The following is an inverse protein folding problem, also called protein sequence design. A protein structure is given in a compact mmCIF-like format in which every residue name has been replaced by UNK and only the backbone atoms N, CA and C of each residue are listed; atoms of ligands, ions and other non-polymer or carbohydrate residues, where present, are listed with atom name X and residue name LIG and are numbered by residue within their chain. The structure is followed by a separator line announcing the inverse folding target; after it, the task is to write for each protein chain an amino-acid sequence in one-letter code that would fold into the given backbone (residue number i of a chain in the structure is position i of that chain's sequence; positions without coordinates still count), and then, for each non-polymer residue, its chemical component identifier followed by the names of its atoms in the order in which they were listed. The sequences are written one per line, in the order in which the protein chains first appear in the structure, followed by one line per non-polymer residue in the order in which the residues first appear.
data_IF_912327125233
#
_entry.id   IF_912327125233
#
_cell.length_a   1.000
_cell.length_b   1.000
_cell.length_c   1.000
_cell.angle_alpha   90.00
_cell.angle_beta   90.00
_cell.angle_gamma   90.00
#
_symmetry.space_group_name_H-M   'P 1'
#
loop_
_entity.id
_entity.type
_entity.pdbx_description
1 polymer ?
#
# COMPACT_ATOMS: atom_id res chain seq x y z
N UNK A 1 32.82 15.89 21.58
CA UNK A 1 31.99 16.82 20.71
C UNK A 1 33.01 16.71 19.22
N UNK A 2 34.07 16.81 19.49
CA UNK A 2 34.80 16.68 18.07
C UNK A 2 35.10 15.30 17.66
N UNK A 3 35.00 13.88 18.93
CA UNK A 3 34.87 12.59 17.71
C UNK A 3 33.18 12.60 17.38
N UNK A 4 32.15 13.34 17.41
CA UNK A 4 31.08 13.04 16.79
C UNK A 4 30.88 13.68 15.60
N UNK A 5 32.23 15.20 15.52
CA UNK A 5 31.64 15.83 13.91
C UNK A 5 32.35 14.81 13.07
N UNK A 6 33.69 14.30 13.91
CA UNK A 6 33.75 13.33 12.60
C UNK A 6 33.95 12.09 12.69
N UNK A 7 32.62 11.56 13.59
CA UNK A 7 31.97 10.12 12.88
C UNK A 7 31.14 10.84 12.04
N UNK A 8 30.36 11.95 12.27
CA UNK A 8 29.35 12.28 11.13
C UNK A 8 29.69 12.79 9.83
N UNK A 9 30.94 13.33 9.74
CA UNK A 9 31.68 13.68 8.71
C UNK A 9 31.88 12.68 7.59
N UNK A 10 32.49 11.47 8.49
CA UNK A 10 32.67 10.39 7.64
C UNK A 10 31.59 9.15 7.43
N UNK A 11 30.39 9.61 8.14
CA UNK A 11 29.09 8.84 7.59
C UNK A 11 28.36 9.54 6.89
N UNK A 12 28.45 10.94 6.57
CA UNK A 12 27.61 11.70 6.12
C UNK A 12 27.09 11.12 4.44
N UNK A 13 27.92 10.43 3.23
CA UNK A 13 27.79 9.56 2.40
C UNK A 13 26.62 8.34 2.47
N UNK A 14 26.52 7.95 3.61
CA UNK A 14 25.87 6.81 4.14
C UNK A 14 24.79 7.28 4.33
N UNK A 15 24.43 8.24 5.16
CA UNK A 15 23.49 8.57 5.54
C UNK A 15 22.32 9.34 4.65
N UNK A 16 23.34 9.54 3.49
CA UNK A 16 22.04 10.24 2.17
C UNK A 16 21.52 8.88 1.44
N UNK A 17 22.21 7.99 1.56
CA UNK A 17 22.07 6.82 1.06
C UNK A 17 20.80 6.14 1.75
N UNK A 18 20.90 5.77 2.59
CA UNK A 18 19.87 5.06 3.46
C UNK A 18 18.73 6.18 3.71
N UNK A 19 18.89 7.63 3.56
CA UNK A 19 17.65 8.44 3.42
C UNK A 19 17.14 8.57 2.09
N UNK A 20 17.86 8.02 1.02
CA UNK A 20 16.99 7.68 -0.39
C UNK A 20 16.42 6.39 -0.52
N UNK A 21 16.85 5.69 -0.05
CA UNK A 21 15.89 4.45 0.37
C UNK A 21 14.92 4.63 1.02
N UNK A 22 15.24 5.33 2.60
CA UNK A 22 13.92 5.49 3.12
C UNK A 22 12.80 6.01 2.90
N UNK A 23 13.12 7.21 2.00
CA UNK A 23 12.45 8.28 1.34
C UNK A 23 11.66 8.09 0.47
N UNK A 24 12.36 7.36 -0.86
CA UNK A 24 11.51 6.35 -1.70
C UNK A 24 10.80 5.66 -1.06
N UNK A 25 10.76 4.47 0.14
CA UNK A 25 10.25 3.60 0.64
C UNK A 25 8.88 4.16 1.04
N UNK A 26 9.04 5.58 1.69
CA UNK A 26 7.44 6.19 2.70
C UNK A 26 7.22 6.62 1.68
N UNK A 27 7.84 7.62 0.96
CA UNK A 27 6.51 8.40 -0.60
C UNK A 27 5.94 7.86 -1.21
N UNK A 28 6.79 6.68 -1.35
CA UNK A 28 5.13 5.56 -2.15
C UNK A 28 4.62 4.56 -1.49
N UNK A 29 5.00 5.26 -0.15
CA UNK A 29 4.09 4.18 0.54
C UNK A 29 2.59 3.99 0.73
N UNK A 30 1.60 3.75 0.41
CA UNK A 30 0.28 4.34 0.25
C UNK A 30 -0.69 4.19 1.43
N UNK A 31 0.15 4.00 2.81
CA UNK A 31 -0.54 3.42 4.30
C UNK A 31 -0.94 5.11 4.64
N UNK A 32 -2.32 5.16 4.35
CA UNK A 32 -3.28 6.88 4.35
C UNK A 32 -2.68 7.62 5.91
N UNK A 33 -1.77 6.76 6.54
CA UNK A 33 -0.80 7.48 7.49
C UNK A 33 -0.10 8.61 7.21
N UNK A 34 0.37 8.54 6.25
CA UNK A 34 1.74 9.73 5.74
C UNK A 34 0.68 11.16 4.57
N UNK A 35 -0.21 10.96 4.20
CA UNK A 35 -1.36 11.66 3.75
C UNK A 35 -1.68 12.34 5.19
N UNK A 36 -2.14 12.05 6.08
CA UNK A 36 -2.57 12.06 7.39
C UNK A 36 -1.88 13.45 8.39
N UNK A 37 -0.43 13.05 8.28
CA UNK A 37 0.74 13.91 8.66
C UNK A 37 0.91 15.10 7.68
N UNK A 38 0.58 15.88 8.58
CA UNK A 38 1.65 17.23 8.05
C UNK A 38 3.11 17.23 7.17
N UNK A 39 3.60 17.59 6.53
CA UNK A 39 4.76 17.26 5.63
C UNK A 39 6.38 17.73 6.10
N UNK A 40 6.08 18.72 6.69
CA UNK A 40 7.07 18.84 7.84
C UNK A 40 7.56 17.55 8.89
N UNK A 41 6.26 16.87 9.65
CA UNK A 41 6.23 15.74 10.65
C UNK A 41 6.53 14.81 10.01
N UNK A 42 6.28 14.18 8.56
CA UNK A 42 6.76 13.29 7.36
C UNK A 42 8.15 13.83 7.58
N UNK A 43 8.82 14.40 7.38
CA UNK A 43 10.18 15.05 6.98
C UNK A 43 10.75 14.33 8.12
N UNK A 44 10.47 15.24 9.26
CA UNK A 44 11.43 14.84 10.19
C UNK A 44 11.35 13.46 11.28
N UNK A 45 10.26 12.73 10.79
CA UNK A 45 10.53 11.06 10.88
C UNK A 45 11.23 10.47 10.16
N UNK A 46 11.19 10.87 8.64
CA UNK A 46 12.02 9.79 8.16
C UNK A 46 14.02 10.60 8.12
N UNK A 47 14.10 11.73 8.72
CA UNK A 47 14.97 12.14 9.20
C UNK A 47 16.09 11.36 10.68
N UNK A 48 14.71 11.14 11.31
CA UNK A 48 14.96 10.65 12.70
C UNK A 48 15.17 9.31 12.29
N UNK A 49 14.28 8.33 11.54
CA UNK A 49 14.38 6.74 11.58
C UNK A 49 15.96 6.56 10.49
N UNK A 50 16.12 7.48 9.80
CA UNK A 50 17.51 7.61 8.53
C UNK A 50 18.68 7.42 9.81
N UNK A 51 18.51 8.32 10.52
CA UNK A 51 19.77 8.90 11.48
C UNK A 51 19.75 7.63 12.40
N UNK A 52 18.62 6.91 12.64
CA UNK A 52 18.36 5.88 14.05
C UNK A 52 19.38 4.67 13.22
N UNK A 53 18.93 4.58 11.99
CA UNK A 53 19.33 3.31 11.00
C UNK A 53 21.07 3.06 11.05
N UNK A 54 21.72 4.46 11.04
CA UNK A 54 23.16 4.87 10.43
C UNK A 54 23.66 4.09 11.08
N UNK A 55 23.98 3.57 12.88
CA UNK A 55 25.28 2.89 13.38
C UNK A 55 25.09 1.88 12.88
N UNK A 56 24.12 1.09 12.45
CA UNK A 56 23.72 -0.65 12.26
C UNK A 56 23.88 -0.56 10.94
N UNK A 57 24.84 0.03 9.79
CA UNK A 57 25.03 -0.07 8.51
C UNK A 57 26.78 -0.45 9.12
N UNK A 58 26.85 -0.95 8.47
CA UNK A 58 28.29 -1.48 8.11
C UNK A 58 29.12 -0.94 6.77
N UNK A 59 29.88 0.07 6.66
CA UNK A 59 30.34 0.78 5.23
C UNK A 59 30.40 2.03 5.82
N UNK A 60 32.20 2.55 5.35
CA UNK A 60 32.57 3.85 5.54
C UNK A 60 32.72 4.54 4.24
N UNK A 61 31.70 5.54 3.42
CA UNK A 61 31.98 6.25 2.14
C UNK A 61 32.34 7.31 2.15
N UNK A 62 33.75 8.05 1.92
CA UNK A 62 34.47 9.21 1.87
C UNK A 62 34.05 9.54 0.42
N UNK A 63 32.95 10.83 0.42
CA UNK A 63 32.41 11.32 -0.62
C UNK A 63 33.77 12.24 -1.11
N UNK A 64 35.01 12.34 -0.32
CA UNK A 64 35.87 12.90 -1.45
C UNK A 64 36.80 11.94 -2.09
N UNK A 65 36.03 10.68 -2.11
CA UNK A 65 36.97 9.53 -2.95
C UNK A 65 36.42 8.79 -4.37
N UNK A 66 34.92 9.44 -4.13
CA UNK A 66 34.08 8.72 -5.08
C UNK A 66 33.41 10.36 -6.31
N UNK A 67 33.55 9.23 -7.19
CA UNK A 67 33.31 10.76 -8.47
C UNK A 67 31.77 11.07 -8.56
N UNK A 68 31.71 12.35 -8.43
CA UNK A 68 29.87 12.58 -8.52
C UNK A 68 28.90 11.75 -9.59
N UNK A 69 29.28 11.38 -10.34
CA UNK A 69 28.50 10.59 -11.25
C UNK A 69 28.18 8.85 -10.57
N UNK A 70 29.45 8.45 -10.35
CA UNK A 70 29.28 7.12 -9.32
C UNK A 70 28.11 7.05 -7.68
N UNK A 71 28.49 8.25 -7.28
CA UNK A 71 27.71 8.84 -6.02
C UNK A 71 25.72 8.95 -6.55
N UNK A 72 25.79 9.78 -7.28
CA UNK A 72 24.58 9.56 -8.04
C UNK A 72 23.60 7.93 -8.51
N UNK A 73 24.80 7.33 -8.89
CA UNK A 73 24.42 5.99 -9.58
C UNK A 73 23.62 5.30 -8.15
N UNK A 74 24.91 5.19 -7.05
CA UNK A 74 24.45 4.44 -6.05
C UNK A 74 23.11 4.90 -5.22
N UNK A 75 22.53 6.80 -5.23
CA UNK A 75 21.36 7.47 -4.98
C UNK A 75 20.51 6.84 -5.75
N UNK A 76 20.42 6.35 -7.13
CA UNK A 76 19.40 5.51 -7.96
C UNK A 76 18.60 4.49 -7.39
N UNK A 77 20.42 3.26 -7.45
CA UNK A 77 20.08 2.27 -6.91
C UNK A 77 19.06 2.73 -5.76
N UNK A 78 19.45 3.12 -4.46
CA UNK A 78 18.35 3.13 -3.37
C UNK A 78 17.24 3.61 -3.11
N UNK A 79 16.90 4.63 -4.22
CA UNK A 79 15.47 5.23 -4.61
C UNK A 79 14.83 3.75 -5.61
N UNK A 80 15.47 3.11 -6.17
CA UNK A 80 14.92 1.83 -6.74
C UNK A 80 14.55 0.58 -5.88
N UNK A 81 15.67 0.28 -4.70
CA UNK A 81 15.26 -0.69 -3.81
C UNK A 81 14.20 -0.15 -3.08
N UNK A 82 14.32 1.30 -2.54
CA UNK A 82 13.01 1.81 -1.50
C UNK A 82 11.79 1.94 -2.72
N UNK A 83 11.71 1.96 -3.84
CA UNK A 83 10.47 1.84 -4.79
C UNK A 83 10.15 -0.17 -4.49
N UNK A 84 10.69 -0.70 -5.03
CA UNK A 84 10.15 -1.60 -5.46
C UNK A 84 9.68 -2.52 -3.83
N UNK A 85 10.47 -2.00 -2.94
CA UNK A 85 9.73 -2.60 -1.23
C UNK A 85 8.01 -1.46 -1.24
N UNK A 86 8.15 -0.92 -1.74
CA UNK A 86 7.42 0.09 -1.63
C UNK A 86 6.23 -0.43 -2.61
N UNK A 87 6.19 -0.73 -3.52
CA UNK A 87 5.45 -1.31 -4.59
C UNK A 87 5.07 -2.79 -4.06
N UNK A 88 5.39 -3.66 -3.41
CA UNK A 88 4.74 -4.98 -2.53
C UNK A 88 4.13 -4.08 -1.90
N UNK A 89 3.86 -3.25 -0.92
CA UNK A 89 3.12 -2.62 0.19
C UNK A 89 1.73 -1.87 -0.70
N UNK A 90 1.97 -1.73 -1.81
CA UNK A 90 1.36 -0.80 -2.70
C UNK A 90 0.10 -1.42 -3.57
N UNK A 91 0.42 -3.13 -4.31
CA UNK A 91 0.04 -3.79 -4.10
C UNK A 91 -1.17 -4.48 -3.28
N UNK A 92 -0.55 -4.57 -1.91
CA UNK A 92 -1.65 -4.99 -1.10
C UNK A 92 -2.44 -3.88 -0.98
N UNK A 93 -2.04 -3.00 -0.42
CA UNK A 93 -3.10 -1.67 -0.49
C UNK A 93 -4.23 -1.61 -1.13
N UNK A 94 -3.86 -1.55 -2.56
CA UNK A 94 -4.90 -1.70 -3.72
C UNK A 94 -5.61 -2.93 -3.56
N UNK A 95 -5.27 -3.82 -3.10
CA UNK A 95 -6.02 -4.95 -3.05
C UNK A 95 -7.78 -4.68 -1.96
N UNK A 96 -7.44 -3.70 -1.08
CA UNK A 96 -8.73 -3.67 0.14
C UNK A 96 -9.13 -2.39 -0.70
N UNK A 97 -8.50 -1.47 -1.79
CA UNK A 97 -8.98 0.04 -1.82
C UNK A 97 -9.93 -0.55 -3.25
N UNK A 98 -9.27 -1.70 -4.34
CA UNK A 98 -9.96 -2.42 -5.51
C UNK A 98 -11.59 -3.09 -4.93
N UNK A 99 -11.43 -3.72 -4.05
CA UNK A 99 -12.01 -4.29 -3.36
C UNK A 99 -13.54 -3.56 -3.07
N UNK A 100 -12.81 -2.70 -2.73
CA UNK A 100 -14.15 -1.27 -1.99
C UNK A 100 -14.86 -0.67 -3.22
N UNK A 101 -14.33 -0.26 -4.26
CA UNK A 101 -14.50 0.08 -5.36
C UNK A 101 -15.76 -0.24 -5.95
N UNK A 102 -15.23 -1.86 -5.78
CA UNK A 102 -16.08 -2.77 -6.93
C UNK A 102 -17.46 -2.87 -6.03
N UNK A 103 -17.71 -2.62 -4.93
CA UNK A 103 -18.72 -2.84 -3.90
C UNK A 103 -19.12 -1.40 -4.19
N UNK A 104 -18.58 -0.18 -4.06
CA UNK A 104 -18.95 0.84 -4.37
C UNK A 104 -19.85 1.36 -5.63
N UNK A 105 -19.35 0.54 -6.87
CA UNK A 105 -19.79 0.87 -8.13
C UNK A 105 -21.34 0.07 -7.99
N UNK A 106 -21.50 -1.30 -7.40
CA UNK A 106 -22.71 -2.06 -7.15
C UNK A 106 -23.39 -1.69 -6.17
N UNK A 107 -23.64 -0.64 -5.32
CA UNK A 107 -23.95 0.02 -4.70
C UNK A 107 -24.61 1.58 -5.10
N UNK A 108 -24.25 1.83 -6.08
CA UNK A 108 -23.85 2.91 -6.58
C UNK A 108 -23.82 4.27 -6.38
N UNK A 109 -22.83 4.23 -5.25
CA UNK A 109 -21.95 4.88 -4.80
C UNK A 109 -21.07 6.25 -5.66
N UNK A 110 -20.66 5.49 -6.35
CA UNK A 110 -19.82 5.62 -7.50
C UNK A 110 -20.25 7.02 -8.61
N UNK A 111 -21.88 7.16 -8.58
CA UNK A 111 -22.13 7.67 -9.71
C UNK A 111 -21.88 9.65 -9.78
N UNK A 112 -21.66 9.75 -8.30
CA UNK A 112 -21.47 11.33 -8.46
C UNK A 112 -19.98 11.32 -9.24
N UNK A 113 -19.38 10.44 -9.20
CA UNK A 113 -17.77 10.44 -9.90
C UNK A 113 -18.17 10.29 -11.22
N UNK A 114 -18.86 9.99 -12.55
CA UNK A 114 -19.29 9.02 -13.72
C UNK A 114 -20.27 11.04 -13.69
N UNK A 115 -20.63 12.06 -12.85
CA UNK A 115 -21.03 13.75 -13.48
C UNK A 115 -19.60 14.15 -13.37
N UNK A 116 -18.78 14.23 -12.72
CA UNK A 116 -18.03 14.70 -12.33
C UNK A 116 -17.03 14.08 -11.97
N UNK A 117 -15.22 14.18 -12.64
CA UNK A 117 -14.22 13.48 -12.57
C UNK A 117 -13.15 14.00 -12.19
N UNK A 118 -13.53 14.94 -11.86
CA UNK A 118 -12.42 16.04 -11.20
C UNK A 118 -12.31 15.65 -9.72
N UNK A 119 -13.28 15.42 -9.19
CA UNK A 119 -13.49 15.07 -7.25
C UNK A 119 -12.41 13.74 -7.04
N UNK A 120 -12.30 12.84 -8.68
CA UNK A 120 -11.32 11.87 -8.58
C UNK A 120 -11.29 10.99 -7.14
N UNK A 121 -12.04 10.96 -6.29
CA UNK A 121 -11.96 10.46 -5.06
C UNK A 121 -12.66 9.62 -4.74
N UNK A 122 -11.13 8.47 -4.30
CA UNK A 122 -11.64 7.36 -3.41
C UNK A 122 -12.95 7.00 -3.28
N UNK A 123 -13.69 6.33 -2.90
CA UNK A 123 -15.08 5.98 -2.61
C UNK A 123 -15.02 6.10 -1.23
N UNK A 124 -16.25 7.17 -0.40
CA UNK A 124 -16.42 6.58 1.07
C UNK A 124 -16.24 5.26 1.84
N UNK A 125 -16.72 4.13 0.76
CA UNK A 125 -16.46 2.54 1.29
C UNK A 125 -14.50 2.31 1.28
N UNK A 126 -13.80 2.76 -0.27
CA UNK A 126 -12.87 2.43 -0.32
C UNK A 126 -11.81 3.28 0.75
N UNK A 127 -12.17 4.28 1.53
CA UNK A 127 -11.59 5.11 2.76
C UNK A 127 -11.55 4.03 3.91
N UNK A 128 -13.07 3.74 4.09
CA UNK A 128 -13.56 3.10 5.17
C UNK A 128 -12.63 1.50 4.98
N UNK A 129 -12.61 1.03 4.28
CA UNK A 129 -11.77 -0.49 3.57
C UNK A 129 -10.22 -0.10 4.13
N UNK A 130 -9.69 1.16 3.40
CA UNK A 130 -8.42 0.97 4.08
C UNK A 130 -8.34 1.38 5.50
N UNK A 131 -9.03 2.41 5.99
CA UNK A 131 -8.78 1.95 7.62
C UNK A 131 -8.91 0.95 8.18
N UNK A 132 -9.82 0.34 7.67
CA UNK A 132 -10.37 -0.92 8.65
C UNK A 132 -8.82 -1.89 8.45
N UNK A 133 -8.19 -2.15 7.18
CA UNK A 133 -7.18 -2.97 6.71
C UNK A 133 -5.99 -2.21 7.66
N UNK A 134 -5.94 -0.67 8.38
CA UNK A 134 -4.92 -0.59 8.86
C UNK A 134 -5.15 -0.55 10.64
N UNK A 135 -6.67 -0.80 10.99
CA UNK A 135 -6.68 -0.93 12.04
C UNK A 135 -6.48 -2.63 12.08
N UNK A 136 -6.83 -3.10 11.23
CA UNK A 136 -6.32 -4.78 11.58
C UNK A 136 -4.40 -4.70 11.35
N UNK A 137 -4.03 -3.74 10.60
CA UNK A 137 -2.52 -4.10 10.34
C UNK A 137 -1.60 -3.50 12.05
N UNK A 138 -2.19 -2.46 12.90
CA UNK A 138 -1.91 -1.96 14.37
C UNK A 138 -2.48 -3.22 14.95
N UNK A 139 -3.38 -4.05 14.97
CA UNK A 139 -3.86 -4.62 16.05
C UNK A 139 -3.25 -5.78 16.15
N UNK A 140 -3.05 -6.60 15.12
CA UNK A 140 -2.29 -7.90 14.52
C UNK A 140 -0.89 -7.21 14.92
N UNK A 141 -0.22 -6.19 14.99
CA UNK A 141 1.12 -5.84 15.25
C UNK A 141 1.98 -6.16 14.41
N UNK A 142 1.57 -6.08 13.07
CA UNK A 142 2.23 -6.21 11.76
C UNK A 142 3.57 -5.24 11.32
N UNK A 143 2.66 -3.56 11.79
CA UNK A 143 3.70 -2.53 11.85
C UNK A 143 5.09 -3.29 12.51
N UNK A 144 5.41 -3.88 13.16
CA UNK A 144 6.60 -3.96 14.04
C UNK A 144 7.57 -4.97 13.11
N UNK A 145 6.84 -6.06 12.86
CA UNK A 145 7.64 -6.69 11.38
C UNK A 145 7.66 -6.01 10.53
N UNK A 146 6.29 -5.22 9.86
CA UNK A 146 7.25 -4.40 8.61
C UNK A 146 8.17 -3.46 9.07
N UNK A 147 8.79 -2.43 10.33
CA UNK A 147 9.48 -1.82 10.65
C UNK A 147 11.06 -2.89 10.33
N UNK A 148 10.88 -4.05 11.09
CA UNK A 148 11.78 -4.89 11.02
C UNK A 148 12.16 -5.33 9.97
N UNK A 149 11.62 -5.62 9.04
CA UNK A 149 11.64 -6.20 7.60
C UNK A 149 12.96 -5.04 7.12
N UNK A 150 12.18 -3.72 7.14
CA UNK A 150 12.91 -2.32 6.56
C UNK A 150 14.53 -2.46 7.15
N UNK A 151 14.59 -2.57 8.25
CA UNK A 151 15.92 -2.73 8.95
C UNK A 151 16.62 -3.40 8.51
N UNK A 152 15.96 -5.31 8.39
CA UNK A 152 16.70 -6.08 7.65
C UNK A 152 16.97 -6.45 6.36
N UNK A 153 16.32 -5.10 5.66
CA UNK A 153 16.40 -4.79 4.16
C UNK A 153 17.95 -4.52 3.98
N UNK A 154 18.54 -3.75 5.28
CA UNK A 154 19.68 -2.79 4.72
C UNK A 154 21.21 -4.07 5.40
N UNK A 155 20.43 -5.18 6.17
CA UNK A 155 21.65 -6.06 5.90
C UNK A 155 21.35 -7.07 5.09
N UNK A 156 20.52 -7.39 4.10
CA UNK A 156 20.29 -8.31 2.99
C UNK A 156 20.45 -7.96 1.66
N UNK A 157 20.10 -6.44 1.79
CA UNK A 157 20.32 -5.42 0.67
C UNK A 157 21.49 -4.15 0.86
N UNK A 158 22.55 -4.74 0.35
CA UNK A 158 24.04 -3.63 1.34
C UNK A 158 24.04 -2.71 0.24
N UNK A 159 24.03 -1.31 0.75
CA UNK A 159 24.44 0.27 -0.09
C UNK A 159 24.97 -0.39 -1.39
N UNK A 160 23.84 0.34 -2.46
CA UNK A 160 24.90 0.03 -3.24
C UNK A 160 24.46 -1.42 -4.46
N UNK A 161 23.45 -2.10 -3.56
CA UNK A 161 23.43 -3.33 -4.53
C UNK A 161 21.60 -2.95 -4.56
N UNK A 162 21.96 -3.86 -6.10
CA UNK A 162 20.63 -3.55 -6.61
C UNK A 162 20.45 -4.83 -7.84
N UNK A 163 20.68 -5.85 -7.37
CA UNK A 163 20.49 -7.34 -8.24
C UNK A 163 18.73 -6.99 -9.04
N UNK A 164 19.12 -6.68 -10.47
CA UNK A 164 17.72 -6.72 -11.29
C UNK A 164 17.65 -8.35 -11.35
N UNK A 165 17.14 -9.22 -10.81
CA UNK A 165 16.54 -10.62 -11.38
C UNK A 165 15.43 -11.00 -11.98
N UNK A 166 15.57 -12.02 -12.94
CA UNK A 166 14.21 -12.25 -13.92
C UNK A 166 13.03 -12.95 -12.73
N UNK A 167 13.41 -13.17 -11.82
CA UNK A 167 12.99 -13.82 -10.52
C UNK A 167 12.05 -12.55 -9.79
N UNK A 168 12.94 -11.89 -9.62
CA UNK A 168 12.37 -10.31 -9.26
C UNK A 168 10.95 -9.41 -9.94
N UNK A 169 11.63 -9.67 -11.49
CA UNK A 169 10.23 -9.38 -12.06
C UNK A 169 9.02 -10.33 -12.22
N UNK A 170 9.56 -11.54 -12.23
CA UNK A 170 8.38 -12.66 -11.72
C UNK A 170 7.37 -12.35 -10.84
N UNK A 171 8.48 -11.80 -9.68
CA UNK A 171 7.62 -11.63 -8.48
C UNK A 171 6.82 -10.55 -8.86
N UNK A 172 6.87 -9.40 -9.30
CA UNK A 172 6.02 -8.19 -9.71
C UNK A 172 4.64 -8.42 -10.23
N UNK A 173 4.94 -9.40 -11.47
CA UNK A 173 4.23 -9.69 -12.39
C UNK A 173 2.82 -10.91 -11.91
N UNK A 174 3.32 -11.25 -10.91
CA UNK A 174 2.59 -12.29 -9.93
C UNK A 174 1.71 -12.28 -9.00
N UNK A 175 2.39 -10.80 -8.01
CA UNK A 175 1.84 -10.39 -6.79
C UNK A 175 0.70 -9.34 -7.69
N UNK A 176 1.01 -8.54 -8.54
CA UNK A 176 0.45 -7.53 -9.50
C UNK A 176 -0.94 -8.32 -9.92
N UNK A 177 -1.08 -9.75 -10.78
CA UNK A 177 -1.92 -10.53 -10.61
C UNK A 177 -3.15 -11.12 -9.56
N UNK A 178 -2.41 -11.26 -8.38
CA UNK A 178 -2.87 -11.87 -7.26
C UNK A 178 -3.67 -10.29 -6.63
N UNK A 179 -3.47 -9.04 -6.90
CA UNK A 179 -3.88 -7.66 -6.49
C UNK A 179 -5.86 -8.26 -7.09
N UNK A 180 -5.81 -8.30 -8.12
CA UNK A 180 -7.16 -8.30 -8.92
C UNK A 180 -7.79 -9.53 -8.59
N UNK A 181 -7.04 -10.63 -8.41
CA UNK A 181 -8.17 -12.12 -8.11
C UNK A 181 -8.44 -12.04 -6.77
N UNK A 182 -7.58 -11.52 -5.04
CA UNK A 182 -7.96 -11.58 -4.10
C UNK A 182 -8.93 -10.16 -3.93
N UNK A 183 -8.58 -8.95 -4.64
CA UNK A 183 -9.64 -8.17 -4.35
C UNK A 183 -11.32 -8.39 -4.91
N UNK A 184 -11.42 -9.01 -6.02
CA UNK A 184 -12.42 -9.77 -7.00
C UNK A 184 -12.99 -10.62 -5.97
N UNK A 185 -11.95 -11.52 -5.46
CA UNK A 185 -12.48 -12.60 -4.31
C UNK A 185 -13.34 -11.76 -2.91
N UNK A 186 -12.74 -10.78 -2.71
CA UNK A 186 -13.05 -10.27 -1.55
C UNK A 186 -14.41 -9.22 -1.65
N UNK A 187 -14.38 -8.94 -2.76
CA UNK A 187 -15.88 -8.08 -3.21
C UNK A 187 -16.98 -8.96 -4.00
N UNK A 188 -16.31 -10.52 -4.23
CA UNK A 188 -17.33 -11.13 -4.84
C UNK A 188 -18.92 -11.51 -4.42
N UNK A 189 -18.97 -11.87 -3.35
CA UNK A 189 -20.44 -12.03 -2.63
C UNK A 189 -21.24 -11.27 -2.14
N UNK A 190 -20.91 -9.63 -2.33
CA UNK A 190 -21.33 -8.00 -2.03
C UNK A 190 -21.64 -8.11 -3.66
N UNK A 191 -20.96 -8.52 -4.49
CA UNK A 191 -21.32 -7.91 -6.05
C UNK A 191 -22.44 -8.83 -6.10
N UNK A 192 -21.98 -10.26 -6.03
CA UNK A 192 -23.12 -10.96 -6.28
C UNK A 192 -25.08 -11.12 -5.55
N UNK A 193 -24.93 -10.98 -4.85
CA UNK A 193 -26.09 -10.38 -3.95
C UNK A 193 -26.37 -8.48 -4.46
N UNK A 194 -25.57 -8.18 -4.83
CA UNK A 194 -26.55 -6.95 -5.22
C UNK A 194 -26.43 -6.68 -6.68
N UNK A 195 -26.10 -7.82 -7.49
CA UNK A 195 -26.72 -8.10 -8.67
C UNK A 195 -27.82 -8.81 -9.22
N UNK A 196 -28.12 -10.07 -7.95
CA UNK A 196 -29.76 -10.46 -7.78
C UNK A 196 -30.32 -9.56 -7.50
N UNK A 197 -30.37 -8.54 -6.63
CA UNK A 197 -31.09 -7.31 -6.40
C UNK A 197 -31.74 -6.19 -7.82
N UNK A 198 -30.32 -6.45 -7.96
CA UNK A 198 -30.57 -5.46 -9.81
C UNK A 198 -31.31 -6.22 -11.02
N UNK A 199 -31.07 -7.87 -10.92
CA UNK A 199 -32.13 -8.33 -11.53
C UNK A 199 -33.80 -8.44 -11.10
N UNK A 200 -33.69 -8.43 -10.27
CA UNK A 200 -35.31 -8.51 -9.32
C UNK A 200 -35.69 -6.97 -9.79
N UNK A 201 -34.69 -5.70 -9.12
CA UNK A 201 -35.40 -4.68 -10.34
C UNK A 201 -35.59 -4.22 -11.25
N UNK A 202 -34.74 -4.90 -12.24
CA UNK A 202 -35.40 -5.16 -13.69
C UNK A 202 -36.42 -5.64 -14.04
N UNK A 203 -36.94 -6.41 -13.15
CA UNK A 203 -37.79 -7.12 -13.52
C UNK A 203 -39.54 -6.85 -12.56
N UNK A 204 -39.43 -6.06 -11.42
CA UNK A 204 -40.24 -5.07 -11.17
C UNK A 204 -40.51 -3.83 -12.38
N UNK A 205 -39.31 -3.80 -12.79
CA UNK A 205 -39.61 -2.31 -13.67
C UNK A 205 -40.17 -2.75 -15.12
N UNK A 206 -39.90 -4.19 -15.53
CA UNK A 206 -40.99 -5.00 -16.76
C UNK A 206 -42.77 -4.83 -16.41
N UNK A 207 -42.42 -5.30 -15.02
CA UNK A 207 -44.34 -5.88 -14.24
C UNK A 207 -45.09 -4.52 -14.06
N UNK A 208 -44.14 -3.68 -13.74
CA UNK A 208 -45.07 -1.79 -12.81
C UNK A 208 -44.47 -1.03 -13.38
N UNK A 209 -44.34 -0.75 -14.78
CA UNK A 209 -43.75 0.47 -15.69
C UNK A 209 -44.16 1.47 -15.18
N UNK A 210 -45.21 2.15 -13.93
CA UNK A 210 -45.49 2.66 -13.54
C UNK A 210 -44.75 3.71 -12.27
N UNK A 211 -43.81 2.65 -12.08
CA UNK A 211 -43.20 3.00 -10.42
C UNK A 211 -41.64 3.24 -11.58
N UNK A 212 -40.94 4.26 -10.75
CA UNK A 212 -40.11 4.78 -11.57
C UNK A 212 -38.91 4.31 -10.61
N UNK A 213 -38.58 3.04 -11.12
CA UNK A 213 -37.44 2.13 -10.51
C UNK A 213 -35.97 2.93 -9.72
N UNK A 214 -35.49 4.07 -10.80
CA UNK A 214 -34.58 4.64 -10.31
C UNK A 214 -34.57 4.94 -8.89
N UNK A 215 -35.86 5.43 -8.67
CA UNK A 215 -36.14 6.78 -7.42
C UNK A 215 -35.91 5.25 -6.80
N UNK A 216 -36.63 3.90 -6.57
CA UNK A 216 -36.62 3.53 -5.47
C UNK A 216 -35.32 2.41 -5.45
N UNK A 217 -34.40 1.90 -6.65
CA UNK A 217 -33.51 0.90 -6.32
C UNK A 217 -32.21 1.58 -5.95
N UNK A 218 -31.86 2.76 -6.19
CA UNK A 218 -30.65 3.21 -5.53
C UNK A 218 -31.30 3.36 -3.97
N UNK A 219 -31.89 3.25 -3.41
CA UNK A 219 -31.67 3.52 -1.92
C UNK A 219 -32.08 2.07 -1.30
N UNK A 220 -32.91 1.24 -2.32
CA UNK A 220 -32.63 -0.06 -2.27
C UNK A 220 -31.27 -0.84 -1.96
N UNK A 221 -30.28 -0.61 -3.06
CA UNK A 221 -28.87 -1.04 -3.40
C UNK A 221 -28.00 -0.60 -2.26
N UNK A 222 -28.32 0.41 -1.71
CA UNK A 222 -27.43 1.33 -0.56
C UNK A 222 -27.91 0.44 0.35
N UNK A 223 -29.36 0.47 1.01
CA UNK A 223 -29.53 -0.60 2.37
C UNK A 223 -29.61 -1.91 1.99
N UNK A 224 -28.93 -2.39 0.91
CA UNK A 224 -29.05 -4.06 1.15
C UNK A 224 -27.44 -4.12 1.04
N UNK A 225 -26.50 -3.05 0.64
CA UNK A 225 -25.12 -3.06 0.25
C UNK A 225 -24.79 -3.16 1.83
N UNK A 226 -25.06 -2.08 2.34
CA UNK A 226 -24.92 -1.87 3.81
C UNK A 226 -25.42 -3.35 4.68
N UNK A 227 -25.90 -3.39 4.72
CA UNK A 227 -26.69 -4.28 5.44
C UNK A 227 -25.53 -6.27 5.39
N UNK A 228 -25.13 -6.23 3.84
CA UNK A 228 -24.58 -7.13 3.53
C UNK A 228 -23.20 -7.19 4.70
N UNK A 229 -22.64 -5.59 3.94
CA UNK A 229 -21.45 -5.20 4.72
C UNK A 229 -21.41 -5.69 6.05
N UNK A 230 -22.55 -5.33 6.84
CA UNK A 230 -22.63 -5.42 8.44
C UNK A 230 -22.66 -7.20 8.64
N UNK A 231 -23.63 -7.69 7.72
CA UNK A 231 -23.30 -9.32 7.83
C UNK A 231 -22.00 -9.56 7.86
N UNK A 232 -21.22 -9.35 6.76
CA UNK A 232 -20.03 -9.78 6.42
C UNK A 232 -18.86 -9.11 7.35
N UNK A 233 -18.76 -8.69 8.05
CA UNK A 233 -18.11 -7.62 8.84
C UNK A 233 -16.65 -8.45 9.49
N UNK A 234 -17.39 -9.34 10.52
CA UNK A 234 -16.40 -10.42 11.12
C UNK A 234 -15.40 -11.45 10.12
N UNK A 235 -16.03 -11.54 8.30
CA UNK A 235 -15.44 -12.21 7.18
C UNK A 235 -14.30 -11.06 6.95
N UNK A 236 -14.57 -9.95 6.96
CA UNK A 236 -13.93 -8.48 6.29
C UNK A 236 -12.61 -9.03 7.18
N UNK A 237 -12.95 -8.42 8.69
CA UNK A 237 -11.94 -8.70 9.53
C UNK A 237 -11.23 -9.87 9.30
N UNK A 238 -11.58 -10.96 9.11
CA UNK A 238 -10.31 -12.09 9.31
C UNK A 238 -10.00 -12.12 7.21
N UNK A 239 -10.25 -11.62 6.51
CA UNK A 239 -9.86 -11.68 5.34
C UNK A 239 -8.40 -10.33 5.34
N UNK A 240 -9.01 -9.08 6.17
CA UNK A 240 -7.28 -8.85 6.30
C UNK A 240 -6.68 -8.88 7.07
N UNK A 241 -7.22 -9.48 8.34
CA UNK A 241 -5.62 -10.32 8.72
C UNK A 241 -5.14 -11.60 7.94
N UNK A 242 -5.72 -12.21 7.55
CA UNK A 242 -5.08 -13.27 6.48
C UNK A 242 -4.40 -12.40 5.13
N UNK A 243 -4.27 -11.13 5.25
CA UNK A 243 -4.23 -10.39 4.06
C UNK A 243 -2.21 -9.44 4.64
N UNK A 244 -2.78 -9.09 5.56
CA UNK A 244 -1.46 -8.63 6.70
C UNK A 244 -0.47 -9.76 6.77
N UNK A 245 -0.78 -10.97 7.03
CA UNK A 245 -0.18 -12.20 7.55
C UNK A 245 1.14 -12.13 5.89
N UNK A 246 0.23 -12.38 5.10
CA UNK A 246 0.77 -12.41 3.12
C UNK A 246 1.35 -11.58 3.17
N UNK A 247 0.60 -9.95 3.26
CA UNK A 247 1.74 -9.05 3.21
C UNK A 247 3.72 -8.80 4.08
N UNK A 248 3.48 -9.30 4.71
CA UNK A 248 4.65 -9.21 5.63
C UNK A 248 5.14 -10.39 4.73
N UNK A 249 4.70 -11.57 4.12
CA UNK A 249 5.69 -12.66 3.55
C UNK A 249 6.07 -12.32 2.82
N UNK A 250 5.17 -11.68 1.45
CA UNK A 250 5.74 -11.43 0.28
C UNK A 250 7.02 -10.06 0.23
N UNK A 251 6.69 -9.14 1.76
CA UNK A 251 7.72 -8.19 1.88
C UNK A 251 9.29 -8.49 2.08
N UNK A 252 8.97 -9.79 3.05
CA UNK A 252 10.48 -10.64 3.21
C UNK A 252 11.17 -11.25 1.89
N UNK A 253 10.05 -11.58 1.25
CA UNK A 253 10.51 -12.28 -0.05
C UNK A 253 10.61 -11.51 -1.14
N UNK A 254 10.42 -10.27 -0.92
CA UNK A 254 10.86 -9.03 -1.85
C UNK A 254 12.53 -8.71 -1.96
N UNK A 255 12.42 -8.24 -0.35
CA UNK A 255 13.00 -7.88 0.46
C UNK A 255 14.59 -9.03 -0.02
N UNK A 256 14.75 -10.55 0.14
CA UNK A 256 15.49 -11.44 -0.01
C UNK A 256 15.69 -11.54 -1.99
N UNK A 257 14.78 -11.38 -2.52
CA UNK A 257 14.72 -11.29 -3.89
C UNK A 257 15.64 -10.12 -4.43
N UNK A 258 15.62 -9.24 -3.95
CA UNK A 258 16.63 -7.88 -4.22
C UNK A 258 17.38 -7.74 -3.77
N UNK A 259 18.23 -8.65 -2.78
CA UNK A 259 19.70 -8.79 -1.97
C UNK A 259 20.57 -9.75 -2.81
N UNK A 260 19.48 -11.07 -3.64
CA UNK A 260 20.40 -11.57 -4.53
C UNK A 260 20.45 -13.15 -4.34
#
# INVERSE_FOLDING_TARGET
MNDFINYFSSHFGVFLLVLARMSSLFLSFPLALMNFLPLNIRIIFLLSLSFFILPYIEGVFYLSEISLISFLLLVLKEILTGFFLSLVTWIFYSIAVYSAELISYMMGLTIVNIFDPTFGMVSVLGRFFIFLFLIVFFSTGAYQIFFGAIFESFKIIPIGGFPISDSLLKFFIREGTLLFYLGFKLAFPFIFTLFVVNLALALINRLIPQINVFIVGLPLQLYIGILFLLLGFNTLIHFFRILNERFIDELLSAIKLLGG
#
